data_IF_751886175387
#
_entry.id   IF_751886175387
#
_cell.length_a   1.000
_cell.length_b   1.000
_cell.length_c   1.000
_cell.angle_alpha   90.00
_cell.angle_beta   90.00
_cell.angle_gamma   90.00
#
_symmetry.space_group_name_H-M   'P 1'
#
loop_
_entity.id
_entity.type
_entity.pdbx_description
1 polymer ?
#
# COMPACT_ATOMS: atom_id res chain seq x y z
N UNK A 1 -3.38 4.89 -15.69
CA UNK A 1 -3.24 5.57 -14.50
C UNK A 1 -2.43 5.10 -13.98
N UNK A 2 -1.61 5.99 -12.88
CA UNK A 2 -0.30 5.31 -11.93
C UNK A 2 -0.81 4.78 -10.54
N UNK A 3 -0.37 4.06 -9.55
CA UNK A 3 -1.05 3.08 -8.52
C UNK A 3 -0.32 3.55 -7.03
N UNK A 4 -0.86 3.87 -6.51
CA UNK A 4 -0.44 4.35 -5.24
C UNK A 4 -0.19 2.89 -4.29
N UNK A 5 1.19 2.59 -3.50
CA UNK A 5 1.68 1.91 -2.58
C UNK A 5 2.54 2.59 -1.61
N UNK A 6 2.98 1.83 -0.53
CA UNK A 6 3.72 2.01 0.45
C UNK A 6 4.70 0.87 0.78
N UNK A 7 5.62 0.78 1.71
CA UNK A 7 6.17 0.11 2.40
C UNK A 7 5.76 0.04 3.92
N UNK A 8 5.47 -1.12 4.44
CA UNK A 8 5.08 -1.21 5.98
C UNK A 8 5.86 -1.01 6.39
N UNK A 9 5.68 0.10 7.67
CA UNK A 9 6.51 0.38 8.46
C UNK A 9 7.36 -0.40 9.66
N UNK A 10 6.47 -2.12 9.75
CA UNK A 10 7.18 -2.94 10.85
C UNK A 10 7.94 -3.90 9.89
N UNK A 11 7.53 -4.22 8.66
CA UNK A 11 8.43 -5.08 7.90
C UNK A 11 9.09 -4.78 6.62
N UNK A 12 8.92 -3.82 6.62
CA UNK A 12 9.89 -3.01 5.40
C UNK A 12 9.46 -3.80 4.56
N UNK A 13 8.13 -4.34 3.60
CA UNK A 13 7.76 -4.95 2.76
C UNK A 13 6.70 -3.98 1.61
N UNK A 14 6.72 -4.32 0.43
CA UNK A 14 5.85 -3.53 -0.75
C UNK A 14 4.61 -3.86 0.05
N UNK A 15 3.20 -2.86 -0.30
CA UNK A 15 2.35 -3.67 -0.19
C UNK A 15 1.55 -3.29 -1.70
N UNK A 16 1.28 -4.92 -2.14
CA UNK A 16 1.59 -5.11 -3.55
C UNK A 16 -0.20 -5.02 -3.62
N UNK A 17 -0.14 -4.76 -4.88
CA UNK A 17 -1.43 -4.34 -5.57
C UNK A 17 -2.43 -5.23 -5.95
N UNK A 18 -1.60 -6.66 -6.19
CA UNK A 18 -2.51 -8.06 -6.43
C UNK A 18 -2.91 -8.76 -5.54
N UNK A 19 -3.21 -8.06 -3.90
CA UNK A 19 -4.34 -9.26 -3.10
C UNK A 19 -3.23 -9.76 -2.16
N UNK A 20 -1.85 -10.24 -2.41
CA UNK A 20 -1.18 -11.21 -1.52
C UNK A 20 -1.04 -10.56 -0.34
N UNK A 21 -0.29 -9.22 -0.64
CA UNK A 21 -0.36 -8.37 1.11
C UNK A 21 -1.15 -7.67 1.72
N UNK A 22 -1.39 -8.48 2.73
CA UNK A 22 -2.24 -8.15 4.07
C UNK A 22 -2.38 -7.14 5.23
N UNK A 23 -2.56 -6.03 4.76
CA UNK A 23 -2.13 -4.87 5.95
C UNK A 23 -3.43 -4.06 7.21
N UNK A 24 -2.70 -3.35 7.64
CA UNK A 24 -3.56 -2.31 8.65
C UNK A 24 -3.09 -1.39 8.46
N UNK A 25 -4.04 -0.07 8.23
CA UNK A 25 -3.82 1.35 8.09
C UNK A 25 -3.87 1.83 9.40
N UNK A 26 -3.12 2.26 10.01
CA UNK A 26 -3.06 2.58 11.61
C UNK A 26 -3.02 4.86 11.58
N UNK A 27 -4.39 5.08 12.89
CA UNK A 27 -4.23 6.65 12.17
C UNK A 27 -3.47 6.87 13.96
N UNK A 28 -3.03 7.93 14.10
CA UNK A 28 -2.87 8.36 15.15
C UNK A 28 -4.07 8.46 16.50
N UNK A 29 -4.99 8.79 16.13
CA UNK A 29 -6.23 8.78 16.76
C UNK A 29 -7.13 7.49 17.30
N UNK A 30 -6.21 6.43 16.89
CA UNK A 30 -6.74 5.25 17.19
C UNK A 30 -7.17 4.31 16.60
N UNK A 31 -7.67 4.46 15.11
CA UNK A 31 -8.96 3.84 14.02
C UNK A 31 -7.79 2.94 13.47
N UNK A 32 -8.71 2.01 12.90
CA UNK A 32 -7.81 0.80 12.53
C UNK A 32 -8.36 0.36 11.29
N UNK A 33 -7.89 0.30 9.68
CA UNK A 33 -8.32 -0.24 8.90
C UNK A 33 -8.03 -1.15 8.41
N UNK A 34 -8.39 -2.20 8.25
CA UNK A 34 -8.16 -3.68 7.84
C UNK A 34 -8.18 -3.76 6.23
N UNK A 35 -6.82 -4.02 5.46
CA UNK A 35 -6.99 -4.33 3.72
C UNK A 35 -5.98 -5.83 3.47
N UNK A 36 -7.25 -6.19 3.18
CA UNK A 36 -6.88 -7.65 2.37
C UNK A 36 -6.70 -8.00 0.84
N UNK A 37 -7.14 -7.48 0.31
CA UNK A 37 -6.85 -7.55 -1.03
C UNK A 37 -7.09 -5.72 -1.48
N UNK A 38 -6.12 -5.46 -1.37
CA UNK A 38 -5.32 -4.21 -1.81
C UNK A 38 -5.21 -3.71 -2.91
N UNK A 39 -6.03 -2.95 -3.60
CA UNK A 39 -5.84 -2.78 -5.63
C UNK A 39 -4.70 -1.38 -5.95
N UNK A 40 -4.17 -0.76 -5.09
CA UNK A 40 -3.34 -0.14 -5.77
C UNK A 40 -4.13 1.62 -5.52
N UNK A 41 -5.37 1.94 -4.75
CA UNK A 41 -5.77 2.60 -5.94
C UNK A 41 -5.86 3.75 -3.62
N UNK A 42 -5.32 3.34 -3.00
CA UNK A 42 -4.74 3.98 -1.84
C UNK A 42 -6.18 3.64 -0.88
N UNK A 43 -6.73 2.48 -0.88
CA UNK A 43 -7.60 2.54 0.25
C UNK A 43 -7.27 1.38 1.05
N UNK A 44 -7.93 1.24 1.82
CA UNK A 44 -7.69 0.34 3.44
C UNK A 44 -9.06 0.50 4.39
N UNK A 45 -9.61 -0.84 3.56
CA UNK A 45 -10.54 -1.07 5.26
C UNK A 45 -11.68 0.05 3.98
N UNK A 46 -11.67 0.46 3.31
CA UNK A 46 -13.13 1.56 2.83
C UNK A 46 -12.37 2.52 3.11
N UNK A 47 -11.29 2.92 3.76
CA UNK A 47 -10.97 4.57 4.17
C UNK A 47 -9.91 4.56 2.77
N UNK A 48 -9.62 5.67 2.32
CA UNK A 48 -8.67 6.32 1.40
C UNK A 48 -7.95 6.98 2.12
N UNK A 49 -6.73 6.86 2.38
CA UNK A 49 -5.38 7.30 2.74
C UNK A 49 -5.15 8.55 2.59
N UNK A 50 -5.35 9.10 1.77
CA UNK A 50 -5.30 10.83 1.70
C UNK A 50 -6.48 11.79 1.96
N UNK A 51 -7.31 10.75 1.49
CA UNK A 51 -9.23 11.44 2.45
C UNK A 51 -8.05 11.55 4.10
N UNK A 52 -7.89 10.40 4.59
CA UNK A 52 -7.49 10.16 6.08
C UNK A 52 -6.50 11.25 6.48
N UNK A 53 -5.54 11.90 5.80
CA UNK A 53 -4.40 12.39 5.64
C UNK A 53 -5.39 13.47 5.54
N UNK A 54 -6.13 14.05 4.79
CA UNK A 54 -6.71 15.62 5.24
C UNK A 54 -7.57 15.93 6.05
N UNK A 55 -8.43 14.51 6.65
CA UNK A 55 -8.94 14.89 8.32
C UNK A 55 -7.65 15.51 9.13
N UNK A 56 -6.88 13.97 9.21
CA UNK A 56 -6.02 14.27 10.23
C UNK A 56 -5.83 15.33 10.69
N UNK A 57 -5.33 16.58 9.60
CA UNK A 57 -4.82 17.53 9.14
C UNK A 57 -6.09 19.34 8.93
N UNK A 58 -7.09 19.10 9.71
CA UNK A 58 -8.11 19.64 9.52
C UNK A 58 -8.28 20.19 8.13
N UNK A 59 -8.02 19.38 7.36
CA UNK A 59 -8.69 19.98 5.71
C UNK A 59 -10.39 19.21 5.52
N UNK A 60 -10.64 18.40 6.31
CA UNK A 60 -11.84 18.11 5.62
C UNK A 60 -11.30 16.05 5.04
N UNK A 61 -12.26 15.93 4.17
CA UNK A 61 -12.04 14.79 4.05
C UNK A 61 -11.66 14.32 2.09
N UNK A 62 -11.50 15.75 1.72
CA UNK A 62 -11.08 15.87 -0.07
C UNK A 62 -10.13 15.24 -0.16
N UNK A 63 -10.14 14.14 -0.80
CA UNK A 63 -8.84 13.37 -1.31
C UNK A 63 -7.51 13.77 -1.58
N UNK A 64 -7.93 15.07 -2.68
CA UNK A 64 -6.88 16.59 -3.35
C UNK A 64 -6.59 17.06 -2.27
N UNK A 65 -7.05 17.72 -1.05
CA UNK A 65 -6.19 18.13 -0.28
C UNK A 65 -5.48 17.73 0.37
N UNK A 66 -5.66 16.07 0.69
CA UNK A 66 -4.78 15.05 1.72
C UNK A 66 -3.36 14.40 0.22
N UNK A 67 -3.85 14.83 -0.80
CA UNK A 67 -2.11 14.80 -1.75
C UNK A 67 -1.68 15.61 -1.90
N UNK A 68 -2.34 16.96 -1.87
CA UNK A 68 -1.28 18.75 -2.10
C UNK A 68 -0.78 18.26 -0.41
N UNK A 69 -1.05 17.48 0.60
CA UNK A 69 -0.35 17.39 1.89
C UNK A 69 0.44 16.78 1.37
N UNK A 70 0.52 15.62 1.46
CA UNK A 70 0.99 14.67 1.71
C UNK A 70 3.05 14.76 0.25
N UNK A 71 2.36 15.30 -0.89
CA UNK A 71 2.88 15.91 -1.59
C UNK A 71 4.00 17.21 -1.93
N UNK A 72 3.67 18.16 -1.06
CA UNK A 72 3.92 19.87 -0.38
C UNK A 72 5.43 19.14 0.01
N UNK A 73 5.83 19.69 -0.91
CA UNK A 73 7.30 20.02 -0.73
C UNK A 73 8.19 21.03 1.17
N UNK A 74 7.97 19.96 1.97
CA UNK A 74 7.50 20.57 3.29
C UNK A 74 9.68 20.40 3.54
N UNK A 75 10.00 21.39 2.62
CA UNK A 75 11.41 21.82 3.39
C UNK A 75 11.26 23.04 4.45
N UNK A 76 11.11 22.64 5.40
CA UNK A 76 11.23 23.49 6.57
C UNK A 76 9.48 24.55 6.90
N UNK A 77 8.22 24.14 6.69
CA UNK A 77 7.31 24.78 7.19
C UNK A 77 6.28 23.80 8.07
N UNK A 78 7.00 23.78 9.93
CA UNK A 78 6.24 23.51 10.48
C UNK A 78 4.44 24.21 10.52
N UNK A 79 3.55 23.15 10.42
CA UNK A 79 3.45 22.28 11.15
C UNK A 79 3.71 20.78 10.13
N UNK A 80 4.50 19.53 10.88
CA UNK A 80 4.53 18.34 10.03
C UNK A 80 3.41 17.69 9.81
N UNK A 81 3.19 17.53 8.86
CA UNK A 81 1.98 16.86 8.18
C UNK A 81 1.64 15.88 8.94
N UNK A 82 0.69 15.22 9.48
CA UNK A 82 0.68 13.72 9.97
C UNK A 82 -0.37 13.18 8.92
N UNK A 83 0.49 11.45 9.02
CA UNK A 83 0.27 10.88 7.99
C UNK A 83 0.11 9.34 9.02
N UNK A 84 -1.37 8.29 8.40
CA UNK A 84 -1.70 7.47 8.13
C UNK A 84 -0.06 6.58 8.66
N UNK A 85 -0.31 5.19 10.01
CA UNK A 85 1.10 4.39 8.83
C UNK A 85 0.67 3.14 8.62
N UNK A 86 1.44 2.56 7.61
CA UNK A 86 1.00 1.03 7.02
C UNK A 86 1.92 -0.24 7.97
N UNK A 87 1.20 -1.26 8.40
CA UNK A 87 1.81 -2.28 9.17
C UNK A 87 1.00 -3.27 8.36
N UNK A 88 2.11 -4.92 8.67
CA UNK A 88 1.15 -5.78 7.90
C UNK A 88 0.07 -6.42 9.11
N UNK A 89 -0.33 -7.22 8.88
CA UNK A 89 -1.95 -7.70 9.21
C UNK A 89 -1.59 -7.73 10.42
N UNK A 90 -0.41 -8.68 11.03
CA UNK A 90 -0.40 -9.27 12.44
C UNK A 90 0.79 -8.63 13.12
N UNK A 91 0.77 -6.98 13.06
CA UNK A 91 1.30 -5.76 13.53
C UNK A 91 0.33 -5.62 15.00
N UNK A 92 0.91 -5.56 15.78
CA UNK A 92 0.04 -4.74 17.34
C UNK A 92 -0.21 -3.37 16.73
N UNK A 93 -1.77 -2.98 17.59
CA UNK A 93 -2.43 -1.64 17.23
C UNK A 93 -2.04 -0.25 17.71
N UNK A 94 -0.83 -0.02 18.08
CA UNK A 94 -0.18 0.96 19.01
C UNK A 94 0.64 2.11 17.72
N UNK A 95 0.09 2.94 17.47
CA UNK A 95 0.98 3.83 16.25
C UNK A 95 1.92 4.46 16.55
N UNK A 96 2.27 4.65 17.77
CA UNK A 96 3.81 4.98 18.37
C UNK A 96 4.75 4.24 18.39
N UNK A 97 4.44 2.85 17.95
CA UNK A 97 5.82 1.99 18.10
C UNK A 97 6.56 2.20 16.55
N UNK A 98 5.51 2.80 15.48
CA UNK A 98 6.26 2.57 13.89
C UNK A 98 6.52 3.76 13.78
N UNK A 99 8.03 3.95 12.63
CA UNK A 99 8.08 4.83 11.75
C UNK A 99 6.70 4.80 10.85
N UNK A 100 7.16 6.13 10.32
CA UNK A 100 5.81 6.66 9.23
C UNK A 100 6.52 5.67 7.87
N UNK A 101 5.13 5.56 7.41
CA UNK A 101 5.63 4.62 6.13
C UNK A 101 5.77 5.42 4.58
N UNK A 102 7.02 4.65 4.12
CA UNK A 102 7.84 5.65 2.95
C UNK A 102 6.19 4.72 1.66
N UNK A 103 7.14 5.93 0.61
CA UNK A 103 6.38 5.42 -0.94
C UNK A 103 6.84 4.38 -1.14
N UNK A 104 5.78 3.45 -2.04
CA UNK A 104 6.85 2.21 -2.49
C UNK A 104 7.87 2.31 -3.84
N UNK A 105 9.23 2.83 -4.00
CA UNK A 105 9.47 3.10 -5.55
C UNK A 105 8.95 2.62 -6.18
N UNK A 106 8.48 0.87 -6.25
CA UNK A 106 8.37 0.19 -7.16
C UNK A 106 6.52 0.31 -7.36
N UNK A 107 5.80 1.27 -6.78
CA UNK A 107 4.84 1.52 -7.12
C UNK A 107 3.66 0.26 -6.48
N UNK A 108 4.08 -1.13 -5.60
CA UNK A 108 3.52 -2.47 -5.57
C UNK A 108 3.22 -2.93 -6.57
N UNK A 109 4.26 -3.01 -8.07
CA UNK A 109 4.20 -3.88 -8.44
C UNK A 109 5.59 -4.64 -8.09
N UNK A 110 5.35 -5.70 -8.10
CA UNK A 110 6.26 -7.37 -8.17
C UNK A 110 7.70 -6.91 -9.19
N UNK A 111 9.29 -7.21 -8.29
CA UNK A 111 10.53 -6.97 -9.00
C UNK A 111 10.95 -8.29 -8.37
N UNK A 112 10.89 -8.68 -9.35
CA UNK A 112 12.00 -10.06 -9.23
C UNK A 112 13.20 -10.09 -9.37
N UNK A 113 14.25 -10.98 -8.57
CA UNK A 113 15.59 -11.00 -8.68
C UNK A 113 16.08 -12.59 -9.53
N UNK A 114 17.23 -11.97 -9.79
CA UNK A 114 17.73 -13.51 -10.60
C UNK A 114 17.44 -15.10 -10.14
N UNK A 115 16.82 -14.66 -8.90
CA UNK A 115 16.40 -16.30 -8.78
C UNK A 115 14.86 -16.17 -8.49
N UNK A 116 14.18 -15.64 -9.78
CA UNK A 116 12.62 -15.17 -9.63
C UNK A 116 12.08 -15.06 -8.20
N UNK A 117 12.57 -14.34 -7.06
CA UNK A 117 12.34 -13.73 -5.99
C UNK A 117 11.66 -12.38 -5.63
N UNK A 118 10.59 -12.49 -5.47
CA UNK A 118 9.96 -10.93 -5.64
C UNK A 118 11.15 -10.21 -4.36
N UNK A 119 11.89 -9.19 -4.57
CA UNK A 119 13.24 -8.29 -3.85
C UNK A 119 12.17 -7.87 -2.45
N UNK A 120 11.15 -7.11 -2.99
CA UNK A 120 10.29 -6.15 -1.55
C UNK A 120 8.89 -7.43 -0.71
N UNK A 121 9.07 -8.40 -1.22
CA UNK A 121 7.49 -9.54 -0.39
C UNK A 121 8.57 -10.88 -0.06
N UNK A 122 9.34 -11.43 -0.34
CA UNK A 122 10.33 -12.28 -0.47
C UNK A 122 9.28 -13.85 -1.26
N UNK A 123 8.60 -13.43 -1.97
CA UNK A 123 7.59 -14.48 -2.17
C UNK A 123 8.27 -15.06 -3.78
N UNK A 124 8.69 -16.26 -3.94
CA UNK A 124 8.90 -16.31 -5.24
C UNK A 124 7.74 -16.70 -6.85
N UNK A 125 8.51 -16.57 -7.92
CA UNK A 125 7.45 -15.90 -9.00
C UNK A 125 6.98 -17.47 -9.06
N UNK A 126 5.64 -17.73 -8.85
CA UNK A 126 4.67 -18.42 -9.66
C UNK A 126 4.32 -18.39 -10.92
N UNK A 127 5.13 -19.15 -11.77
CA UNK A 127 5.14 -19.82 -13.09
C UNK A 127 3.80 -20.24 -13.55
N UNK A 128 2.96 -20.57 -12.51
CA UNK A 128 1.35 -20.59 -12.76
C UNK A 128 0.62 -19.93 -13.31
N UNK A 129 0.39 -19.41 -14.64
CA UNK A 129 -1.34 -18.71 -14.70
C UNK A 129 -1.12 -18.43 -16.50
N UNK A 130 0.62 -18.72 -17.02
CA UNK A 130 0.29 -17.66 -18.36
C UNK A 130 0.09 -18.67 -19.48
N UNK A 131 0.90 -20.04 -19.45
CA UNK A 131 1.15 -20.91 -20.17
C UNK A 131 0.23 -22.13 -20.43
N UNK A 132 -0.82 -22.26 -19.66
CA UNK A 132 -1.93 -23.06 -19.73
C UNK A 132 -3.50 -23.06 -20.42
N UNK A 133 -3.31 -21.68 -20.82
CA UNK A 133 -4.56 -20.83 -21.76
C UNK A 133 -3.94 -21.39 -23.61
N UNK A 134 -3.29 -21.90 -24.06
CA UNK A 134 -3.19 -22.33 -25.34
C UNK A 134 -3.97 -23.56 -25.85
N UNK A 135 -4.45 -24.28 -25.11
CA UNK A 135 -4.78 -25.16 -25.57
C UNK A 135 -6.23 -25.65 -25.26
N UNK A 136 -7.10 -25.21 -25.33
CA UNK A 136 -8.45 -25.64 -25.44
C UNK A 136 -9.03 -24.69 -26.09
N UNK A 137 -8.80 -25.41 -27.83
CA UNK A 137 -9.46 -24.76 -28.87
C UNK A 137 -9.59 -26.21 -29.86
N UNK A 138 -10.56 -26.96 -28.77
CA UNK A 138 -11.39 -27.81 -29.66
C UNK A 138 -12.14 -27.34 -30.60
N UNK A 139 -11.81 -27.30 -31.79
CA UNK A 139 -12.41 -27.70 -33.14
C UNK A 139 -13.00 -28.81 -33.65
N UNK A 140 -13.82 -29.14 -32.95
CA UNK A 140 -14.47 -30.21 -33.63
C UNK A 140 -14.86 -29.28 -35.28
N UNK A 141 -14.73 -30.38 -36.30
CA UNK A 141 -14.63 -30.76 -37.74
C UNK A 141 -15.08 -31.83 -38.24
#
# INVERSE_FOLDING_TARGET
MGQFSWITSDTDKSVLCDGTVKVKMLSPDGRVFEERNYEGYGVFGGMDFYALVAELNGKGNDRQDGIDLFFADNQGSDPVVVLPKIVSIDAVEEFDMYPESRSCPEQGWRQYDEEDTCYYCGEELDYCTCDDLEDKDDRDW
#
